data_IF_291916233791
#
_entry.id   IF_291916233791
#
_cell.length_a   1.000
_cell.length_b   1.000
_cell.length_c   1.000
_cell.angle_alpha   90.00
_cell.angle_beta   90.00
_cell.angle_gamma   90.00
#
_symmetry.space_group_name_H-M   'P 1'
#
loop_
_entity.id
_entity.type
_entity.pdbx_description
1 polymer ?
#
# COMPACT_ATOMS: atom_id res chain seq x y z
N UNK A 1 -60.26 30.70 8.84
CA UNK A 1 -61.06 31.56 8.00
C UNK A 1 -60.05 33.15 7.80
N UNK A 2 -60.17 33.43 6.42
CA UNK A 2 -59.08 34.48 6.33
C UNK A 2 -59.67 36.25 7.27
N UNK A 3 -58.99 36.64 8.34
CA UNK A 3 -59.65 37.68 8.66
C UNK A 3 -59.80 38.97 7.92
N UNK A 4 -60.64 39.52 7.45
CA UNK A 4 -60.90 40.42 6.24
C UNK A 4 -61.34 41.87 7.55
N UNK A 5 -60.84 42.73 6.70
CA UNK A 5 -61.23 44.13 7.33
C UNK A 5 -63.06 44.52 6.66
N UNK A 6 -63.59 45.01 7.32
CA UNK A 6 -64.94 45.73 7.11
C UNK A 6 -64.55 47.28 6.27
N UNK A 7 -65.06 47.52 5.28
CA UNK A 7 -65.38 48.83 4.75
C UNK A 7 -65.59 49.71 5.81
N UNK A 8 -65.37 50.85 6.09
CA UNK A 8 -66.52 51.90 6.46
C UNK A 8 -67.25 52.56 6.17
N UNK A 9 -68.12 52.80 6.81
CA UNK A 9 -69.46 53.68 6.18
C UNK A 9 -68.87 55.25 5.20
N UNK A 10 -69.80 55.24 4.42
CA UNK A 10 -69.40 56.65 4.00
C UNK A 10 -69.14 57.94 4.70
N UNK A 11 -68.19 58.47 4.48
CA UNK A 11 -68.25 59.51 5.24
C UNK A 11 -68.70 60.50 5.79
N UNK A 12 -69.37 61.64 6.34
CA UNK A 12 -70.36 62.90 6.51
C UNK A 12 -70.07 63.55 5.41
N UNK A 13 -70.81 64.49 5.22
CA UNK A 13 -70.59 65.33 3.67
C UNK A 13 -71.62 66.81 4.28
N UNK A 14 -70.90 67.63 3.88
CA UNK A 14 -71.21 68.86 4.33
C UNK A 14 -72.46 69.55 2.77
N UNK A 15 -71.81 68.70 1.77
CA UNK A 15 -72.98 68.56 0.35
C UNK A 15 -74.48 67.95 0.65
N UNK A 16 -74.72 66.84 2.01
CA UNK A 16 -75.58 66.10 2.53
C UNK A 16 -76.14 66.75 4.17
N UNK A 17 -76.07 67.89 4.23
CA UNK A 17 -76.37 68.45 5.16
C UNK A 17 -77.50 67.55 6.61
N UNK A 18 -78.55 67.44 5.95
CA UNK A 18 -79.76 67.16 6.85
C UNK A 18 -79.63 65.19 6.77
N UNK A 19 -78.46 64.60 6.97
CA UNK A 19 -77.92 63.17 7.16
C UNK A 19 -76.94 63.18 7.60
N UNK A 20 -76.06 64.22 8.23
CA UNK A 20 -74.61 64.62 8.68
C UNK A 20 -74.23 63.79 9.75
N UNK A 21 -75.40 64.59 10.82
CA UNK A 21 -74.92 63.80 12.14
C UNK A 21 -74.95 62.39 12.16
N UNK A 22 -76.37 61.80 11.28
CA UNK A 22 -76.62 60.47 10.97
C UNK A 22 -75.50 59.87 11.00
N UNK A 23 -74.64 60.41 9.45
CA UNK A 23 -73.51 59.84 8.90
C UNK A 23 -72.12 59.37 10.11
N UNK A 24 -72.19 60.40 10.82
CA UNK A 24 -70.97 61.25 11.58
C UNK A 24 -70.96 59.88 12.35
N UNK A 25 -72.15 59.71 13.14
CA UNK A 25 -72.37 58.73 14.33
C UNK A 25 -71.98 57.26 13.87
N UNK A 26 -72.20 56.58 12.29
CA UNK A 26 -72.26 55.41 11.78
C UNK A 26 -70.93 54.99 11.90
N UNK A 27 -70.44 56.56 11.23
CA UNK A 27 -68.67 56.14 10.67
C UNK A 27 -67.92 56.51 12.20
N UNK A 28 -68.39 57.05 13.20
CA UNK A 28 -67.22 57.19 14.22
C UNK A 28 -67.90 55.50 15.12
N UNK A 29 -68.60 54.88 14.99
CA UNK A 29 -69.17 53.96 15.25
C UNK A 29 -68.53 52.52 14.93
N UNK A 30 -68.23 52.91 13.42
CA UNK A 30 -67.61 51.78 12.56
C UNK A 30 -65.97 51.87 13.02
N UNK A 31 -65.28 52.91 13.08
CA UNK A 31 -64.08 53.31 13.18
C UNK A 31 -63.48 52.40 14.42
N UNK A 32 -63.98 52.05 15.52
CA UNK A 32 -63.52 51.01 16.46
C UNK A 32 -63.36 49.84 16.18
N UNK A 33 -64.51 49.34 15.46
CA UNK A 33 -64.61 47.78 14.81
C UNK A 33 -62.98 47.90 13.83
N UNK A 34 -63.27 48.56 12.69
CA UNK A 34 -62.11 48.74 12.07
C UNK A 34 -60.78 48.69 12.74
N UNK A 35 -60.95 49.39 13.26
CA UNK A 35 -59.07 49.34 14.41
C UNK A 35 -59.14 47.92 14.44
N UNK A 36 -60.03 47.30 15.83
CA UNK A 36 -59.73 46.00 15.97
C UNK A 36 -59.73 44.76 14.88
N UNK A 37 -60.49 44.75 13.57
CA UNK A 37 -60.07 44.12 12.64
C UNK A 37 -58.71 44.21 11.85
N UNK A 38 -58.12 45.82 12.25
CA UNK A 38 -57.20 46.00 11.04
C UNK A 38 -55.84 45.23 12.05
N UNK A 39 -55.68 45.51 13.69
CA UNK A 39 -54.89 45.13 14.46
C UNK A 39 -54.99 43.53 14.64
N UNK A 40 -56.48 42.93 14.29
CA UNK A 40 -55.99 41.78 14.19
C UNK A 40 -55.89 40.66 13.39
N UNK A 41 -55.78 40.90 12.25
CA UNK A 41 -55.68 41.15 10.92
C UNK A 41 -53.75 41.24 10.78
N UNK A 42 -53.18 42.50 11.13
CA UNK A 42 -52.00 42.32 11.50
C UNK A 42 -51.60 41.62 12.56
N UNK A 43 -51.53 41.00 13.33
CA UNK A 43 -51.20 40.30 14.55
C UNK A 43 -51.15 38.68 13.71
N UNK A 44 -52.02 38.57 12.90
CA UNK A 44 -52.50 37.11 11.95
C UNK A 44 -51.53 37.03 11.42
N UNK A 45 -51.24 38.44 10.64
CA UNK A 45 -50.29 38.37 9.38
C UNK A 45 -48.44 37.87 9.79
N UNK A 46 -48.18 38.70 10.80
CA UNK A 46 -46.81 38.60 12.17
C UNK A 46 -46.99 36.98 12.09
N UNK A 47 -47.85 36.67 13.02
CA UNK A 47 -47.80 35.50 13.28
C UNK A 47 -47.46 34.19 12.15
N UNK A 48 -48.67 34.38 10.87
CA UNK A 48 -47.77 33.23 9.38
C UNK A 48 -46.55 33.68 9.55
N UNK A 49 -46.10 35.05 9.34
CA UNK A 49 -44.80 35.06 8.71
C UNK A 49 -43.70 34.43 9.73
N UNK A 50 -44.02 34.71 10.64
CA UNK A 50 -42.92 34.03 12.26
C UNK A 50 -43.08 32.59 11.90
N UNK A 51 -44.13 31.74 11.86
CA UNK A 51 -44.37 30.43 11.30
C UNK A 51 -43.71 29.84 10.19
N UNK A 52 -43.75 30.69 9.12
CA UNK A 52 -43.28 30.12 7.89
C UNK A 52 -42.17 30.50 7.84
N UNK A 53 -41.11 31.18 8.51
CA UNK A 53 -39.74 31.65 8.79
C UNK A 53 -39.11 30.52 9.36
N UNK A 54 -39.80 30.18 10.74
CA UNK A 54 -40.05 28.96 12.01
C UNK A 54 -39.60 27.24 10.78
N UNK A 55 -40.33 27.19 10.24
CA UNK A 55 -40.45 25.93 9.32
C UNK A 55 -39.56 25.94 8.29
N UNK A 56 -39.31 27.17 7.80
CA UNK A 56 -37.80 27.10 6.97
C UNK A 56 -36.70 27.05 7.73
N UNK A 57 -36.87 27.51 8.87
CA UNK A 57 -35.09 27.38 9.29
C UNK A 57 -35.09 26.04 10.37
N UNK A 58 -36.08 24.98 10.20
CA UNK A 58 -35.98 23.50 10.54
C UNK A 58 -36.02 22.68 9.96
N UNK A 59 -36.13 23.33 8.37
CA UNK A 59 -35.64 22.44 7.44
C UNK A 59 -34.68 22.80 6.70
N UNK A 60 -33.67 23.81 7.18
CA UNK A 60 -32.43 23.56 6.60
C UNK A 60 -31.42 22.54 7.07
N UNK A 61 -31.35 22.11 8.27
CA UNK A 61 -30.21 20.71 8.25
C UNK A 61 -31.07 19.66 7.83
N UNK A 62 -32.04 19.63 7.24
CA UNK A 62 -32.67 18.58 6.20
C UNK A 62 -32.16 18.44 4.94
N UNK A 63 -31.67 20.22 4.18
CA UNK A 63 -30.61 20.08 3.44
C UNK A 63 -29.15 19.87 3.12
N UNK A 64 -28.96 20.25 4.65
CA UNK A 64 -27.66 20.16 4.82
C UNK A 64 -26.92 18.62 4.93
N UNK A 65 -27.85 18.13 5.69
CA UNK A 65 -27.73 16.87 5.79
C UNK A 65 -27.80 16.03 4.80
N UNK A 66 -28.47 16.26 3.53
CA UNK A 66 -28.66 16.15 2.22
C UNK A 66 -27.42 16.34 1.33
N UNK A 67 -26.83 17.26 1.26
CA UNK A 67 -25.69 17.68 0.98
C UNK A 67 -24.66 16.45 1.42
N UNK A 68 -24.28 16.53 2.51
CA UNK A 68 -23.20 15.85 3.13
C UNK A 68 -23.83 14.39 2.65
N UNK A 69 -24.59 13.78 2.67
CA UNK A 69 -25.19 12.66 1.86
C UNK A 69 -24.54 12.35 0.58
N UNK A 70 -24.56 13.12 -0.30
CA UNK A 70 -24.34 13.32 -1.39
C UNK A 70 -22.70 13.64 -1.53
N UNK A 71 -22.23 14.21 -0.80
CA UNK A 71 -20.58 14.03 -1.01
C UNK A 71 -20.39 13.03 -0.42
N UNK A 72 -20.54 12.25 0.41
CA UNK A 72 -20.32 11.00 1.42
C UNK A 72 -20.24 9.96 0.23
N UNK A 73 -21.23 9.60 -0.34
CA UNK A 73 -22.00 8.91 -1.66
C UNK A 73 -20.43 8.92 -2.85
N UNK A 74 -20.64 10.28 -3.27
CA UNK A 74 -19.57 10.84 -4.22
C UNK A 74 -18.10 9.98 -3.67
N UNK A 75 -17.89 10.48 -2.71
CA UNK A 75 -16.80 10.05 -1.93
C UNK A 75 -15.89 8.22 -1.84
N UNK A 76 -17.28 7.65 -1.48
CA UNK A 76 -17.47 6.41 -1.37
C UNK A 76 -17.25 5.98 -3.07
N UNK A 77 -18.20 6.24 -4.00
CA UNK A 77 -17.59 5.62 -5.42
C UNK A 77 -16.68 5.71 -6.02
N UNK A 78 -15.74 7.00 -5.57
CA UNK A 78 -14.13 7.12 -5.62
C UNK A 78 -13.64 6.16 -5.12
N UNK A 79 -13.75 5.66 -3.93
CA UNK A 79 -12.99 4.61 -3.37
C UNK A 79 -12.94 3.47 -3.49
N UNK A 80 -14.33 2.89 -4.11
CA UNK A 80 -14.36 1.97 -4.58
C UNK A 80 -13.94 1.44 -5.88
N UNK A 81 -13.93 2.85 -6.69
CA UNK A 81 -12.67 2.71 -8.29
C UNK A 81 -11.32 2.18 -8.19
N UNK A 82 -10.90 2.83 -6.88
CA UNK A 82 -9.47 2.76 -6.03
C UNK A 82 -9.08 1.06 -5.74
N UNK A 83 -10.28 0.76 -4.83
CA UNK A 83 -9.86 -0.70 -4.46
C UNK A 83 -10.49 -1.50 -5.60
N UNK A 84 -11.11 -1.19 -6.86
CA UNK A 84 -11.28 -2.16 -7.97
C UNK A 84 -9.45 -2.11 -8.71
N UNK A 85 -9.38 -0.97 -8.96
CA UNK A 85 -8.02 -1.27 -9.54
C UNK A 85 -6.82 -1.86 -8.81
N UNK A 86 -6.56 -1.37 -7.18
CA UNK A 86 -5.67 -2.26 -6.08
C UNK A 86 -5.99 -3.98 -6.69
N UNK A 87 -6.98 -4.57 -6.74
CA UNK A 87 -8.03 -5.70 -7.00
C UNK A 87 -6.66 -6.37 -8.33
N UNK A 88 -7.24 -5.69 -9.46
CA UNK A 88 -6.82 -5.82 -10.70
C UNK A 88 -5.07 -5.79 -10.77
N UNK A 89 -4.55 -5.09 -9.80
CA UNK A 89 -3.13 -4.81 -9.73
C UNK A 89 -2.69 -6.26 -9.05
N UNK A 90 -3.36 -6.24 -8.01
CA UNK A 90 -3.19 -7.68 -6.89
C UNK A 90 -3.43 -9.26 -7.49
N UNK A 91 -4.21 -9.39 -8.51
CA UNK A 91 -4.86 -10.23 -9.24
C UNK A 91 -3.31 -10.90 -10.62
N UNK A 92 -2.71 -9.70 -11.37
CA UNK A 92 -2.10 -9.41 -11.99
C UNK A 92 -0.26 -9.78 -11.26
N UNK A 93 -0.29 -9.44 -10.25
CA UNK A 93 1.05 -10.08 -8.54
C UNK A 93 0.93 -11.05 -8.87
N UNK A 94 0.00 -11.98 -8.51
CA UNK A 94 -0.67 -13.18 -8.47
C UNK A 94 0.03 -14.29 -9.24
N UNK A 95 -0.29 -13.62 -10.28
CA UNK A 95 -0.36 -14.71 -11.65
C UNK A 95 1.24 -14.55 -12.16
N UNK A 96 1.67 -13.12 -11.73
CA UNK A 96 3.54 -13.20 -12.38
C UNK A 96 3.88 -14.35 -11.26
N UNK A 97 3.68 -14.25 -9.87
CA UNK A 97 4.31 -15.00 -8.92
C UNK A 97 4.10 -16.84 -9.23
N UNK A 98 3.19 -16.99 -10.00
CA UNK A 98 2.65 -18.40 -10.40
C UNK A 98 3.48 -18.69 -11.62
N UNK A 99 3.96 -18.07 -12.30
CA UNK A 99 4.30 -18.00 -13.75
C UNK A 99 5.83 -18.19 -13.06
N UNK A 100 6.05 -17.25 -11.94
CA UNK A 100 7.89 -17.18 -11.38
C UNK A 100 8.00 -18.64 -10.74
N UNK A 101 7.25 -19.53 -9.57
CA UNK A 101 7.15 -20.41 -9.28
C UNK A 101 6.98 -21.83 -10.19
N UNK A 102 6.57 -21.35 -11.16
CA UNK A 102 6.36 -22.60 -12.29
C UNK A 102 8.00 -22.83 -12.79
N UNK A 103 8.56 -22.01 -13.04
CA UNK A 103 10.03 -21.65 -13.81
C UNK A 103 11.02 -21.68 -12.65
N UNK A 104 10.82 -21.06 -11.75
CA UNK A 104 11.91 -21.94 -10.79
C UNK A 104 11.73 -24.07 -10.26
N UNK A 105 10.59 -24.22 -10.41
CA UNK A 105 10.37 -25.50 -10.49
C UNK A 105 10.74 -26.36 -11.90
N UNK A 106 11.00 -26.07 -12.83
CA UNK A 106 11.35 -26.31 -14.00
C UNK A 106 13.42 -25.98 -13.92
N UNK A 107 13.48 -24.96 -13.37
CA UNK A 107 15.14 -25.04 -13.16
C UNK A 107 15.78 -25.55 -12.63
N UNK A 108 14.99 -26.23 -11.32
CA UNK A 108 15.19 -26.79 -10.15
C UNK A 108 15.64 -28.41 -10.66
N UNK A 109 14.33 -29.10 -11.85
CA UNK A 109 14.55 -29.87 -12.45
C UNK A 109 15.75 -30.09 -13.38
N UNK A 110 16.26 -29.23 -13.95
CA UNK A 110 17.02 -29.19 -15.10
C UNK A 110 17.78 -29.42 -14.56
N UNK A 111 18.34 -28.63 -13.35
CA UNK A 111 19.94 -28.92 -12.61
C UNK A 111 19.81 -30.14 -11.33
N UNK A 112 18.93 -30.76 -11.25
CA UNK A 112 18.92 -31.97 -10.82
C UNK A 112 19.62 -33.43 -11.76
N UNK A 113 18.83 -33.19 -12.78
CA UNK A 113 19.41 -33.74 -14.15
C UNK A 113 20.78 -33.42 -14.45
N UNK A 114 21.47 -32.40 -14.51
CA UNK A 114 22.46 -32.24 -14.94
C UNK A 114 23.94 -32.33 -14.02
N UNK A 115 23.29 -32.48 -12.80
CA UNK A 115 24.09 -33.06 -11.42
C UNK A 115 23.89 -34.81 -11.56
N UNK A 116 23.43 -34.76 -12.30
CA UNK A 116 23.01 -36.74 -11.87
C UNK A 116 23.76 -37.04 -13.27
N UNK A 117 23.97 -36.22 -14.26
CA UNK A 117 24.94 -36.52 -15.36
C UNK A 117 26.62 -36.16 -15.36
N UNK A 118 26.46 -35.35 -13.90
CA UNK A 118 28.10 -34.86 -13.82
C UNK A 118 28.46 -35.92 -12.68
N UNK A 119 27.76 -36.63 -11.80
CA UNK A 119 28.12 -37.87 -11.01
C UNK A 119 28.60 -39.30 -11.79
N UNK A 120 27.88 -39.22 -13.05
CA UNK A 120 28.14 -40.10 -14.37
C UNK A 120 29.63 -39.64 -14.75
N UNK A 121 29.57 -38.69 -15.35
CA UNK A 121 30.80 -38.30 -15.67
C UNK A 121 32.32 -38.61 -14.82
N UNK A 122 31.68 -38.51 -13.80
CA UNK A 122 32.35 -38.11 -12.09
C UNK A 122 33.56 -40.06 -12.23
N UNK A 123 31.96 -41.26 -12.32
CA UNK A 123 32.41 -42.56 -12.22
C UNK A 123 33.10 -42.89 -13.37
N UNK A 124 33.08 -42.30 -14.41
CA UNK A 124 33.80 -42.94 -15.70
C UNK A 124 35.46 -42.17 -15.56
N UNK A 125 35.45 -40.88 -14.92
CA UNK A 125 36.71 -40.19 -15.14
C UNK A 125 37.70 -41.05 -13.77
N UNK A 126 37.03 -41.64 -12.82
CA UNK A 126 37.49 -42.52 -11.67
C UNK A 126 37.99 -43.75 -12.06
N UNK A 127 36.92 -44.37 -12.84
CA UNK A 127 36.68 -45.64 -13.07
C UNK A 127 37.41 -45.74 -14.45
N UNK A 128 37.63 -45.35 -15.01
CA UNK A 128 38.39 -45.58 -16.67
C UNK A 128 37.21 -45.96 -17.41
N UNK A 129 37.24 -45.14 -18.82
CA UNK A 129 36.19 -45.43 -20.00
C UNK A 129 35.79 -47.09 -20.15
N UNK A 130 36.92 -47.90 -19.71
CA UNK A 130 37.11 -49.39 -19.64
C UNK A 130 37.35 -50.11 -18.68
N UNK A 131 36.23 -50.86 -17.79
CA UNK A 131 36.48 -51.59 -16.92
C UNK A 131 37.58 -52.65 -17.11
N UNK A 132 38.45 -52.83 -17.01
CA UNK A 132 39.87 -53.68 -17.45
C UNK A 132 39.34 -54.92 -16.36
N UNK A 133 38.86 -55.11 -15.55
CA UNK A 133 38.74 -55.44 -14.12
C UNK A 133 37.38 -56.22 -13.97
N UNK A 134 36.08 -55.52 -14.62
CA UNK A 134 35.15 -56.60 -15.77
C UNK A 134 35.40 -57.52 -16.50
N UNK A 135 36.38 -58.18 -16.48
CA UNK A 135 36.83 -59.33 -17.96
C UNK A 135 35.38 -59.82 -17.94
N UNK A 136 35.40 -59.41 -19.29
CA UNK A 136 34.16 -60.25 -20.55
C UNK A 136 34.60 -62.16 -20.43
N UNK A 137 33.70 -62.74 -19.73
CA UNK A 137 33.35 -64.11 -20.12
C UNK A 137 33.65 -64.00 -21.62
N UNK A 138 33.43 -63.13 -22.23
CA UNK A 138 33.43 -63.28 -23.86
C UNK A 138 34.96 -62.91 -24.08
N UNK A 139 35.92 -63.39 -24.04
CA UNK A 139 37.26 -63.49 -24.46
C UNK A 139 37.19 -64.52 -25.84
N UNK A 140 36.15 -63.80 -26.89
CA UNK A 140 37.02 -64.82 -27.76
C UNK A 140 37.57 -64.06 -28.98
N UNK A 141 37.28 -63.01 -29.05
CA UNK A 141 38.63 -62.37 -30.28
C UNK A 141 39.48 -60.99 -30.02
N UNK A 142 40.28 -60.80 -29.63
CA UNK A 142 41.05 -59.74 -30.01
C UNK A 142 42.92 -59.87 -29.24
N UNK A 143 42.48 -60.13 -27.86
CA UNK A 143 44.01 -60.48 -26.84
C UNK A 143 44.71 -61.63 -27.61
N UNK A 144 44.50 -62.43 -28.02
CA UNK A 144 45.32 -63.04 -28.11
C UNK A 144 46.08 -63.11 -29.60
N UNK A 145 46.38 -62.29 -30.27
CA UNK A 145 47.07 -61.95 -31.21
C UNK A 145 48.14 -60.72 -30.97
N UNK A 146 48.13 -59.96 -29.78
CA UNK A 146 48.85 -59.06 -29.69
C UNK A 146 50.18 -59.37 -28.81
N UNK A 147 50.07 -60.65 -28.50
CA UNK A 147 51.54 -61.60 -27.45
C UNK A 147 52.20 -61.85 -28.82
N UNK A 148 51.41 -62.81 -29.60
CA UNK A 148 52.33 -63.22 -31.03
C UNK A 148 53.04 -62.75 -31.95
N UNK A 149 52.36 -61.21 -31.86
CA UNK A 149 52.80 -60.07 -33.32
C UNK A 149 53.94 -59.99 -32.44
N UNK A 150 54.29 -59.27 -30.99
CA UNK A 150 55.12 -57.98 -30.60
C UNK A 150 55.79 -58.75 -29.72
N UNK A 151 56.90 -59.40 -30.01
CA UNK A 151 58.41 -59.57 -29.68
C UNK A 151 58.75 -58.54 -28.61
N UNK A 152 58.84 -58.50 -27.52
CA UNK A 152 60.01 -57.87 -26.66
C UNK A 152 61.03 -56.90 -27.30
N UNK A 153 61.08 -55.92 -27.80
CA UNK A 153 62.20 -54.96 -27.92
C UNK A 153 62.34 -54.20 -26.66
N UNK A 154 63.79 -54.53 -26.44
CA UNK A 154 63.63 -54.09 -25.02
C UNK A 154 63.54 -52.89 -23.95
N UNK A 155 63.53 -52.90 -23.07
CA UNK A 155 63.14 -51.49 -22.21
C UNK A 155 63.66 -50.12 -22.63
N UNK A 156 62.43 -49.53 -23.10
CA UNK A 156 62.98 -47.94 -23.41
C UNK A 156 61.72 -47.49 -22.55
N UNK A 157 62.24 -46.69 -21.46
CA UNK A 157 61.90 -46.08 -20.79
C UNK A 157 62.16 -44.54 -21.65
N UNK A 158 60.61 -44.20 -21.87
CA UNK A 158 59.99 -43.24 -22.91
C UNK A 158 60.12 -42.45 -21.73
N UNK A 159 61.53 -41.57 -21.43
CA UNK A 159 61.86 -39.86 -21.01
C UNK A 159 60.92 -39.21 -22.42
N UNK A 160 60.12 -39.25 -22.29
CA UNK A 160 59.64 -37.71 -23.66
C UNK A 160 60.36 -36.48 -23.27
N UNK A 161 60.91 -36.06 -24.30
CA UNK A 161 61.35 -34.77 -24.20
C UNK A 161 61.06 -33.63 -24.70
N UNK A 162 60.83 -32.62 -23.92
CA UNK A 162 59.84 -31.55 -24.21
C UNK A 162 59.34 -30.72 -25.43
N UNK A 163 60.03 -31.25 -26.34
CA UNK A 163 59.65 -31.07 -28.12
C UNK A 163 58.96 -31.99 -28.29
N UNK A 164 58.81 -33.34 -27.61
CA UNK A 164 57.54 -34.93 -28.11
C UNK A 164 56.51 -34.24 -27.55
N UNK A 165 56.27 -33.51 -25.86
CA UNK A 165 55.10 -33.22 -25.72
C UNK A 165 54.21 -32.10 -25.98
N UNK A 166 54.96 -31.33 -26.45
CA UNK A 166 54.68 -29.77 -27.76
C UNK A 166 54.31 -30.99 -28.90
N UNK A 167 54.85 -31.56 -29.61
CA UNK A 167 54.32 -32.22 -30.71
C UNK A 167 53.05 -32.89 -30.32
N UNK A 168 53.11 -33.82 -29.38
CA UNK A 168 51.53 -34.67 -28.97
C UNK A 168 50.78 -33.61 -28.28
N UNK A 169 50.36 -32.19 -27.98
CA UNK A 169 49.65 -31.47 -27.29
C UNK A 169 49.43 -30.27 -28.37
N UNK A 170 50.43 -30.48 -29.96
CA UNK A 170 50.29 -29.18 -30.38
C UNK A 170 48.93 -29.33 -31.72
N UNK A 171 48.22 -30.31 -31.55
CA UNK A 171 47.28 -30.24 -32.13
C UNK A 171 45.64 -30.50 -31.28
N UNK A 172 46.09 -30.41 -29.91
CA UNK A 172 44.72 -30.45 -29.26
C UNK A 172 44.77 -29.57 -28.30
N UNK A 173 45.24 -28.49 -28.50
CA UNK A 173 45.54 -26.86 -27.34
C UNK A 173 46.22 -26.39 -28.79
N UNK A 174 45.77 -25.21 -29.62
CA UNK A 174 46.33 -24.09 -29.25
C UNK A 174 47.09 -23.18 -29.21
N UNK A 175 48.43 -23.77 -28.58
CA UNK A 175 49.66 -23.27 -28.08
C UNK A 175 49.48 -21.48 -28.45
N UNK A 176 49.47 -21.16 -29.90
CA UNK A 176 48.87 -19.83 -30.02
C UNK A 176 48.05 -18.98 -29.75
N UNK A 177 47.02 -19.29 -30.07
CA UNK A 177 45.66 -19.32 -28.94
C UNK A 177 45.86 -18.79 -27.63
N UNK A 178 46.00 -19.94 -26.82
CA UNK A 178 46.55 -20.22 -25.47
C UNK A 178 47.58 -19.05 -25.25
N UNK A 179 48.38 -18.93 -25.75
CA UNK A 179 49.62 -17.91 -25.29
C UNK A 179 49.47 -16.28 -25.73
N UNK A 180 48.39 -16.63 -26.55
CA UNK A 180 47.37 -15.22 -27.09
C UNK A 180 46.75 -14.52 -25.74
N UNK A 181 45.82 -15.61 -25.67
CA UNK A 181 44.44 -15.52 -24.05
C UNK A 181 44.93 -15.91 -23.08
N UNK A 182 46.05 -16.25 -22.68
CA UNK A 182 46.90 -16.33 -20.97
C UNK A 182 46.99 -14.91 -20.61
N UNK A 183 47.46 -13.50 -21.31
CA UNK A 183 47.42 -12.26 -20.48
C UNK A 183 46.59 -12.00 -20.16
N UNK A 184 45.04 -12.33 -20.97
CA UNK A 184 43.83 -11.48 -20.43
C UNK A 184 42.95 -12.48 -19.10
N UNK A 185 43.63 -13.19 -19.20
CA UNK A 185 43.18 -14.50 -17.87
C UNK A 185 43.23 -13.48 -16.40
N UNK A 186 42.43 -13.61 -15.91
CA UNK A 186 41.83 -12.70 -14.84
C UNK A 186 43.14 -13.57 -13.84
N UNK A 187 43.44 -13.12 -13.00
CA UNK A 187 44.69 -13.73 -12.25
C UNK A 187 43.52 -13.51 -10.64
N UNK A 188 43.88 -14.61 -9.86
CA UNK A 188 43.03 -14.40 -8.19
C UNK A 188 43.06 -12.83 -7.82
N UNK A 189 44.36 -12.30 -7.60
CA UNK A 189 44.56 -11.23 -7.43
C UNK A 189 43.80 -10.32 -8.08
N UNK A 190 43.91 -10.22 -9.40
CA UNK A 190 42.95 -9.14 -10.20
C UNK A 190 41.59 -9.37 -10.35
N UNK A 191 41.22 -10.72 -9.65
CA UNK A 191 39.56 -10.80 -9.51
C UNK A 191 38.68 -9.96 -8.11
N UNK A 192 39.46 -9.84 -7.27
CA UNK A 192 38.94 -8.64 -5.97
C UNK A 192 38.93 -7.20 -6.54
N UNK A 193 39.88 -6.99 -7.97
CA UNK A 193 40.10 -5.35 -8.36
C UNK A 193 38.99 -5.15 -9.25
N UNK A 194 38.57 -6.11 -9.91
CA UNK A 194 37.59 -5.52 -11.20
C UNK A 194 36.17 -5.94 -10.42
N UNK A 195 35.79 -6.35 -8.90
CA UNK A 195 35.03 -6.54 -7.77
C UNK A 195 35.14 -5.36 -7.06
N UNK A 196 35.40 -4.08 -8.10
CA UNK A 196 35.53 -2.78 -6.83
C UNK A 196 33.94 -2.71 -6.30
N UNK A 197 34.03 -2.17 -5.35
CA UNK A 197 33.33 -1.66 -4.40
C UNK A 197 32.11 -0.69 -4.71
N UNK A 198 33.02 0.19 -6.11
CA UNK A 198 31.96 0.61 -7.23
C UNK A 198 31.00 -0.24 -7.93
N UNK A 199 30.98 -1.15 -8.40
CA UNK A 199 30.16 -2.12 -9.08
C UNK A 199 29.15 -3.05 -8.04
N UNK A 200 29.90 -3.19 -7.23
CA UNK A 200 28.49 -3.22 -6.18
C UNK A 200 27.79 -2.27 -5.49
N UNK A 201 28.73 -1.15 -5.95
CA UNK A 201 27.91 -0.06 -4.81
C UNK A 201 26.65 0.67 -4.45
N UNK A 202 26.48 -0.07 -6.33
CA UNK A 202 25.08 0.18 -6.04
C UNK A 202 24.05 -0.97 -5.55
N UNK A 203 24.14 -1.87 -5.23
CA UNK A 203 23.41 -2.76 -4.41
C UNK A 203 23.78 -2.73 -2.74
N UNK A 204 22.74 -2.46 -2.51
CA UNK A 204 22.23 -1.91 -0.83
C UNK A 204 23.05 -3.54 -0.72
N UNK A 205 23.79 -3.53 0.93
CA UNK A 205 24.04 -5.03 1.09
C UNK A 205 22.74 -5.42 2.00
N UNK A 206 22.39 -6.81 2.34
CA UNK A 206 21.38 -7.32 2.76
C UNK A 206 21.40 -6.49 4.49
N UNK A 207 22.13 -6.29 5.18
CA UNK A 207 22.38 -5.01 6.20
C UNK A 207 21.27 -4.06 6.03
N UNK A 208 21.70 -3.24 5.19
CA UNK A 208 20.97 -1.92 4.52
C UNK A 208 19.87 -1.92 4.09
N UNK A 209 19.38 -2.78 3.16
CA UNK A 209 18.22 -3.64 2.95
C UNK A 209 17.27 -3.52 4.23
N UNK A 210 17.93 -4.81 4.61
CA UNK A 210 16.83 -5.04 5.90
C UNK A 210 16.88 -3.74 7.00
N UNK A 211 17.94 -2.84 6.73
CA UNK A 211 17.66 -1.86 7.84
C UNK A 211 16.52 -0.58 7.40
N UNK A 212 16.85 -0.26 5.96
CA UNK A 212 15.96 0.34 5.23
C UNK A 212 14.53 -0.25 4.93
N UNK A 213 13.78 -1.38 4.99
CA UNK A 213 12.89 -2.25 5.21
C UNK A 213 12.20 -2.30 6.27
N UNK A 214 13.26 -2.26 7.68
CA UNK A 214 12.73 -2.45 8.66
C UNK A 214 11.41 -1.47 9.50
N UNK A 215 11.61 -0.16 8.77
CA UNK A 215 10.39 0.41 8.52
C UNK A 215 8.99 0.71 8.29
N UNK A 216 8.65 -0.83 7.31
CA UNK A 216 7.74 -1.15 7.34
C UNK A 216 7.41 -2.30 7.62
N UNK A 217 8.48 -3.50 7.76
CA UNK A 217 8.26 -4.89 8.08
C UNK A 217 7.84 -5.36 9.38
N UNK A 218 8.35 -4.03 10.57
CA UNK A 218 8.18 -4.09 12.10
C UNK A 218 7.33 -2.81 12.59
N UNK A 219 6.76 -3.22 13.31
CA UNK A 219 5.97 -2.61 14.22
C UNK A 219 7.16 -1.30 15.24
N UNK A 220 7.05 -0.33 15.12
CA UNK A 220 7.82 1.09 15.86
C UNK A 220 7.75 1.10 17.15
N UNK A 221 8.56 0.83 18.35
CA UNK A 221 8.48 1.67 19.62
C UNK A 221 7.63 2.58 19.82
N UNK A 222 6.64 3.47 20.57
CA UNK A 222 6.18 4.52 20.62
C UNK A 222 6.96 4.28 22.23
N UNK A 223 7.98 5.72 22.03
CA UNK A 223 9.01 5.49 23.48
C UNK A 223 8.07 6.22 24.63
N UNK A 224 7.16 7.51 23.96
CA UNK A 224 6.60 8.38 24.36
C UNK A 224 5.24 8.75 24.23
N UNK A 225 4.27 9.57 24.74
CA UNK A 225 3.30 10.13 24.37
C UNK A 225 3.42 10.64 22.97
N UNK A 226 4.38 10.56 22.25
CA UNK A 226 4.45 11.48 20.82
C UNK A 226 4.92 10.02 19.93
N UNK A 227 3.45 10.27 19.08
CA UNK A 227 4.47 9.08 17.89
C UNK A 227 4.98 10.05 16.67
N UNK A 228 5.94 9.73 16.68
CA UNK A 228 6.86 9.84 15.36
C UNK A 228 6.64 8.87 14.25
N UNK A 229 6.38 9.72 13.01
CA UNK A 229 5.86 8.68 11.71
C UNK A 229 6.81 9.10 10.55
N UNK A 230 7.92 9.24 11.23
CA UNK A 230 8.90 9.14 10.06
C UNK A 230 9.94 7.94 10.59
N UNK A 231 9.61 7.65 11.74
CA UNK A 231 10.46 6.40 12.59
C UNK A 231 10.18 4.78 11.58
N UNK A 232 8.78 5.01 11.53
CA UNK A 232 7.65 3.92 10.94
C UNK A 232 6.47 3.79 10.21
N UNK A 233 6.04 2.91 9.74
CA UNK A 233 4.57 2.37 9.12
C UNK A 233 3.81 2.04 10.33
N UNK A 234 3.95 1.38 10.91
CA UNK A 234 3.30 0.61 12.02
C UNK A 234 3.73 0.71 13.40
N UNK A 235 2.92 1.24 14.43
CA UNK A 235 3.67 1.32 15.76
C UNK A 235 3.09 0.75 16.94
N UNK A 236 4.05 0.43 17.90
CA UNK A 236 3.35 -0.20 19.19
C UNK A 236 4.04 -0.27 20.47
N UNK A 237 3.45 -0.15 21.62
CA UNK A 237 4.12 0.59 23.11
C UNK A 237 3.20 0.75 23.97
N UNK A 238 3.44 1.26 24.95
CA UNK A 238 2.85 1.99 26.02
C UNK A 238 3.07 3.43 26.54
N UNK A 239 1.58 4.29 26.61
CA UNK A 239 1.48 5.62 26.85
C UNK A 239 -0.01 6.00 27.57
N UNK A 240 0.19 7.18 28.13
CA UNK A 240 -0.44 7.20 29.00
C UNK A 240 -0.90 8.77 28.73
N UNK A 241 -2.28 9.78 28.98
CA UNK A 241 -2.55 10.69 28.85
C UNK A 241 -2.76 11.20 27.04
N UNK A 242 -2.45 12.34 26.87
CA UNK A 242 -2.77 12.88 25.56
C UNK A 242 -1.61 12.25 25.11
N UNK A 243 -2.48 11.86 23.79
CA UNK A 243 -1.52 11.13 22.32
C UNK A 243 -1.28 12.41 21.65
N UNK A 244 0.35 13.12 21.23
CA UNK A 244 0.55 13.83 20.35
C UNK A 244 0.50 13.08 19.01
N UNK A 245 0.83 13.84 17.93
CA UNK A 245 1.25 13.32 16.66
C UNK A 245 3.07 14.11 16.50
N UNK A 246 4.03 13.50 16.12
CA UNK A 246 4.99 14.06 16.06
C UNK A 246 4.86 14.33 14.53
N UNK A 247 6.15 14.02 13.58
CA UNK A 247 7.06 14.56 12.20
C UNK A 247 6.32 13.24 10.92
N UNK A 248 5.85 13.78 10.35
CA UNK A 248 5.01 13.22 9.66
C UNK A 248 5.20 13.58 7.74
N UNK A 249 4.85 12.50 7.15
CA UNK A 249 4.35 12.84 5.31
C UNK A 249 3.02 12.72 4.90
N UNK A 250 3.05 13.89 4.23
CA UNK A 250 1.89 13.22 3.33
C UNK A 250 1.44 11.82 2.96
N UNK A 251 0.11 11.13 3.02
CA UNK A 251 -0.15 10.14 2.38
C UNK A 251 0.24 8.84 3.22
N UNK A 252 0.87 9.26 4.10
CA UNK A 252 1.76 7.90 5.06
C UNK A 252 -0.20 7.43 5.37
N UNK A 253 0.28 5.71 5.77
CA UNK A 253 -0.52 5.24 6.77
C UNK A 253 0.02 3.99 7.32
N UNK A 254 -0.89 3.46 8.37
CA UNK A 254 -0.70 2.35 8.86
C UNK A 254 -0.99 2.07 10.27
N UNK A 255 -1.06 1.18 10.83
CA UNK A 255 -1.70 0.77 12.22
C UNK A 255 -0.56 0.89 13.62
N UNK A 256 -1.60 1.64 14.78
CA UNK A 256 -1.25 1.55 16.06
C UNK A 256 -1.77 1.26 17.10
N UNK A 257 -1.09 0.43 17.28
CA UNK A 257 -1.33 -0.02 19.19
C UNK A 257 -1.19 0.68 20.03
N UNK A 258 -1.29 1.04 21.50
CA UNK A 258 -1.19 1.57 22.71
C UNK A 258 -1.50 0.82 23.34
N UNK A 259 -0.93 0.54 24.05
CA UNK A 259 -1.29 0.19 25.94
C UNK A 259 -1.01 1.34 26.93
N UNK A 260 -1.95 1.10 27.53
CA UNK A 260 -2.16 2.28 28.53
C UNK A 260 -3.41 3.31 29.35
N UNK A 261 -3.23 4.31 29.67
CA UNK A 261 -4.29 4.65 29.82
C UNK A 261 -4.70 6.29 29.20
N UNK A 262 -4.64 5.92 27.65
CA UNK A 262 -5.00 7.70 27.01
C UNK A 262 -6.06 7.29 26.91
N UNK A 263 -5.97 9.41 27.43
CA UNK A 263 -6.87 10.23 27.55
C UNK A 263 -7.25 10.93 26.77
N UNK A 264 -6.94 10.87 25.49
CA UNK A 264 -7.29 11.12 23.71
C UNK A 264 -6.31 11.37 23.10
N UNK A 265 -6.46 12.26 22.06
CA UNK A 265 -5.34 12.81 20.92
C UNK A 265 -5.63 14.41 21.01
N UNK A 266 -4.17 15.01 20.39
CA UNK A 266 -3.85 16.57 20.21
C UNK A 266 -4.50 16.61 19.23
N UNK A 267 -5.14 18.15 19.17
CA UNK A 267 -5.46 18.42 17.55
C UNK A 267 -5.14 18.04 16.69
N UNK A 268 -4.00 17.84 16.28
CA UNK A 268 -3.40 17.11 15.27
C UNK A 268 -3.83 16.00 14.55
N UNK A 269 -4.70 15.12 15.48
CA UNK A 269 -5.62 13.90 15.27
C UNK A 269 -7.37 14.34 14.53
N UNK A 270 -7.36 13.60 13.77
CA UNK A 270 -9.11 13.99 13.28
C UNK A 270 -9.31 12.47 13.59
N UNK A 271 -10.46 12.35 14.11
CA UNK A 271 -10.91 11.31 15.04
C UNK A 271 -12.05 10.82 13.83
N UNK A 272 -12.11 9.76 13.00
CA UNK A 272 -13.97 9.84 12.12
C UNK A 272 -14.33 8.96 12.92
N UNK A 273 -14.17 7.58 13.86
CA UNK A 273 -15.16 7.05 14.29
C UNK A 273 -14.82 6.91 16.11
N UNK A 274 -15.33 8.34 16.54
CA UNK A 274 -15.09 8.08 18.40
C UNK A 274 -16.01 7.41 19.07
N UNK A 275 -16.96 7.30 18.75
CA UNK A 275 -17.99 5.83 19.34
C UNK A 275 -16.93 4.88 19.59
N UNK A 276 -16.10 4.43 18.76
CA UNK A 276 -15.77 3.17 18.94
C UNK A 276 -14.10 2.98 19.59
N UNK A 277 -14.00 4.36 20.28
CA UNK A 277 -12.23 4.44 20.96
C UNK A 277 -12.47 3.83 22.20
N UNK A 278 -11.13 3.04 22.43
CA UNK A 278 -11.29 2.09 23.83
C UNK A 278 -10.58 3.00 24.87
N UNK A 279 -10.92 4.07 24.67
CA UNK A 279 -10.63 5.01 26.11
C UNK A 279 -10.89 4.22 27.23
N UNK A 280 -10.06 4.41 28.62
CA UNK A 280 -10.57 3.32 29.99
C UNK A 280 -10.37 2.22 29.89
N UNK A 281 -10.09 1.34 28.49
CA UNK A 281 -9.88 -0.31 28.33
C UNK A 281 -8.54 -0.20 28.42
N UNK A 282 -7.38 0.39 28.54
CA UNK A 282 -6.13 -0.16 29.17
C UNK A 282 -5.62 -0.04 27.75
N UNK A 283 -6.18 0.37 26.58
CA UNK A 283 -5.72 -0.35 25.41
C UNK A 283 -6.15 1.16 24.38
N UNK A 284 -5.60 1.69 22.90
CA UNK A 284 -6.02 1.83 22.03
C UNK A 284 -5.38 1.16 20.64
N UNK A 285 -5.90 1.27 19.69
CA UNK A 285 -5.72 0.15 18.53
C UNK A 285 -6.84 0.92 17.77
N UNK A 286 -5.59 1.70 16.62
CA UNK A 286 -6.30 2.09 15.35
C UNK A 286 -5.49 2.26 13.94
N UNK A 287 -6.28 2.75 13.34
CA UNK A 287 -5.77 3.00 11.89
C UNK A 287 -5.34 4.36 11.51
N UNK A 288 -4.30 4.70 11.20
CA UNK A 288 -4.20 6.07 10.52
C UNK A 288 -4.03 6.62 9.26
N UNK A 289 -4.24 7.75 8.76
CA UNK A 289 -3.84 8.08 7.44
C UNK A 289 -3.63 9.82 7.56
N UNK A 290 -2.30 10.01 6.88
CA UNK A 290 -1.70 11.33 6.93
C UNK A 290 -2.60 11.98 6.00
N UNK A 291 -2.93 13.45 6.22
CA UNK A 291 -4.11 13.72 4.80
C UNK A 291 -2.82 14.59 4.51
N UNK A 292 -2.80 14.41 2.80
CA UNK A 292 -2.52 15.49 2.03
C UNK A 292 -3.16 17.07 1.84
N UNK A 293 -2.05 17.85 2.32
CA UNK A 293 -2.36 19.03 2.48
C UNK A 293 -2.39 19.72 3.81
N UNK A 294 -3.14 19.50 4.94
CA UNK A 294 -2.80 19.88 6.01
C UNK A 294 -1.56 18.90 6.87
N UNK A 295 -1.25 18.06 6.82
CA UNK A 295 -0.77 16.40 7.51
C UNK A 295 -1.64 16.56 9.23
N UNK A 296 -3.29 16.54 8.63
CA UNK A 296 -3.55 16.17 10.33
C UNK A 296 -3.88 14.56 10.27
N UNK A 297 -3.26 13.67 11.16
CA UNK A 297 -3.89 12.34 11.07
C UNK A 297 -5.15 11.60 11.14
N UNK A 298 -5.58 11.46 10.16
CA UNK A 298 -7.09 10.77 10.60
C UNK A 298 -7.24 9.25 10.90
N UNK A 299 -7.74 9.40 11.94
CA UNK A 299 -7.85 7.82 12.63
C UNK A 299 -8.97 7.08 12.92
N UNK A 300 -8.89 5.76 12.42
CA UNK A 300 -10.21 5.05 12.48
C UNK A 300 -9.61 3.66 13.69
N UNK A 301 -10.21 4.08 15.01
CA UNK A 301 -10.13 2.88 16.02
C UNK A 301 -10.36 1.75 15.45
N UNK A 302 -10.20 0.60 15.50
CA UNK A 302 -10.32 -0.63 15.05
C UNK A 302 -10.74 -1.69 16.51
N UNK A 303 -12.26 -1.92 16.73
CA UNK A 303 -12.72 -2.45 17.84
C UNK A 303 -12.26 -4.05 18.29
N UNK A 304 -11.49 -4.38 19.07
CA UNK A 304 -11.39 -5.71 19.16
C UNK A 304 -12.68 -6.98 19.31
N UNK A 305 -12.86 -7.86 17.98
CA UNK A 305 -13.87 -8.60 18.12
C UNK A 305 -14.21 -9.50 19.14
#
# INVERSE_FOLDING_TARGET
MAKTITKLPDAPSVERPGSFNQDADKFVRALGKFTDEANALALAVETAAKTVQDAAFSAQPILDAKDEALRAISAATTQLAAAQNIKADAEKSAQKAQSAAQAIEAAKNSLASASSTLEEMKKIVSNGFIDDAAISESRTYSSKKIEDTFQKKGAQTDTYAKSEINSLLGGKVDLTAYAADKPTFALKSQLGAYVTSSSLGNYLTRGQLDNALSKYTKAQNIASNTIDFMQGVNFTGSASGQITAGDREAGQSGLVYISGGVSGFSSDFVILNPSEATYGQGYVFFSYFVRPGDNKVLISFIKAA
#
